data_IF_352828312217
#
_entry.id   IF_352828312217
#
_cell.length_a   1.000
_cell.length_b   1.000
_cell.length_c   1.000
_cell.angle_alpha   90.00
_cell.angle_beta   90.00
_cell.angle_gamma   90.00
#
_symmetry.space_group_name_H-M   'P 1'
#
loop_
_entity.id
_entity.type
_entity.pdbx_description
1 polymer ?
#
# COMPACT_ATOMS: atom_id res chain seq x y z
N UNK A 1 -0.51 -0.92 11.77
CA UNK A 1 -0.43 -1.14 10.39
C UNK A 1 0.76 -1.44 9.90
N UNK A 2 2.03 -1.18 10.24
CA UNK A 2 3.29 -1.31 9.86
C UNK A 2 3.43 -3.13 9.54
N UNK A 3 3.60 -3.66 10.64
CA UNK A 3 3.40 -5.24 10.42
C UNK A 3 2.35 -6.23 9.72
N UNK A 4 1.47 -5.75 8.83
CA UNK A 4 0.30 -5.79 7.72
C UNK A 4 1.74 -5.48 6.44
N UNK A 5 2.00 -4.51 6.41
CA UNK A 5 2.98 -4.40 5.41
C UNK A 5 3.88 -4.94 5.39
N UNK A 6 4.77 -5.19 6.36
CA UNK A 6 5.43 -5.90 6.53
C UNK A 6 5.53 -7.63 5.85
N UNK A 7 4.49 -7.94 6.47
CA UNK A 7 3.68 -9.20 6.01
C UNK A 7 3.37 -9.26 4.57
N UNK A 8 2.82 -8.54 4.21
CA UNK A 8 2.56 -8.03 2.85
C UNK A 8 4.08 -8.31 1.59
N UNK A 9 5.25 -7.42 1.94
CA UNK A 9 6.28 -7.59 1.69
C UNK A 9 7.33 -8.71 1.48
N UNK A 10 6.66 -9.61 2.73
CA UNK A 10 7.35 -10.64 3.02
C UNK A 10 7.11 -11.66 1.82
N UNK A 11 5.58 -11.59 1.40
CA UNK A 11 4.85 -12.43 0.48
C UNK A 11 5.26 -11.81 -1.15
N UNK A 12 5.67 -11.17 -1.26
CA UNK A 12 6.53 -10.51 -2.37
C UNK A 12 5.41 -9.67 -3.52
N UNK A 13 4.47 -9.05 -1.93
CA UNK A 13 3.20 -8.14 -2.73
C UNK A 13 4.07 -6.56 -2.45
N UNK A 14 3.91 -5.67 -3.62
CA UNK A 14 4.32 -4.26 -3.39
C UNK A 14 3.49 -3.58 -2.75
N UNK A 15 3.93 -3.20 -1.58
CA UNK A 15 2.66 -2.01 -0.34
C UNK A 15 3.15 -0.50 -0.92
N UNK A 16 2.07 0.05 -0.52
CA UNK A 16 2.27 1.35 -0.81
C UNK A 16 1.49 2.29 0.43
N UNK A 17 1.95 3.19 1.53
CA UNK A 17 0.65 3.60 2.19
C UNK A 17 -0.52 4.50 1.67
N UNK A 18 -1.78 4.17 2.49
CA UNK A 18 -3.09 5.19 1.97
C UNK A 18 -3.20 5.81 3.33
N UNK A 19 -4.63 6.68 3.62
CA UNK A 19 -4.49 7.56 4.31
C UNK A 19 -5.79 6.97 5.53
N UNK A 20 -5.16 7.15 6.65
CA UNK A 20 -5.48 6.42 7.77
C UNK A 20 -7.46 6.53 7.61
N UNK A 21 -7.87 5.44 7.85
CA UNK A 21 -9.49 5.27 7.68
C UNK A 21 -9.96 5.65 5.92
N UNK A 22 -8.94 5.84 4.75
CA UNK A 22 -9.49 5.92 3.57
C UNK A 22 -9.12 4.87 3.07
N UNK A 23 -9.26 5.32 1.54
CA UNK A 23 -8.74 4.62 0.21
C UNK A 23 -7.88 5.37 -0.75
N UNK A 24 -7.48 6.12 -0.43
CA UNK A 24 -6.82 6.96 -1.13
C UNK A 24 -5.17 6.95 -0.57
N UNK A 25 -4.14 7.35 -2.18
CA UNK A 25 -2.52 7.10 -1.27
C UNK A 25 -2.41 8.38 -0.54
N UNK A 26 -1.42 8.19 0.54
CA UNK A 26 -1.04 9.21 1.69
C UNK A 26 -0.33 10.16 1.45
N UNK A 27 0.50 9.66 -0.09
CA UNK A 27 1.15 10.48 -0.61
C UNK A 27 0.73 11.57 -1.54
N UNK A 28 0.79 12.69 -1.18
CA UNK A 28 0.21 13.71 -2.11
C UNK A 28 0.71 14.06 -3.52
N UNK A 29 0.34 13.93 -4.66
CA UNK A 29 1.35 14.48 -5.79
C UNK A 29 2.47 15.78 -5.66
N UNK A 30 1.88 16.84 -4.53
CA UNK A 30 2.26 17.72 -5.03
C UNK A 30 4.13 17.42 -3.87
N UNK A 31 3.64 16.40 -2.90
CA UNK A 31 5.33 16.22 -2.51
C UNK A 31 5.51 14.70 -3.12
N UNK A 32 5.69 14.54 -4.42
CA UNK A 32 6.02 13.29 -4.89
C UNK A 32 5.53 11.92 -5.14
N UNK A 33 4.09 12.03 -4.24
CA UNK A 33 3.54 10.68 -4.43
C UNK A 33 2.83 10.22 -6.10
N UNK A 34 2.67 8.93 -6.09
CA UNK A 34 2.77 8.35 -7.39
C UNK A 34 1.15 7.61 -7.54
N UNK A 35 1.01 7.33 -6.44
CA UNK A 35 -0.22 6.21 -6.08
C UNK A 35 0.34 4.71 -5.64
N UNK A 36 -0.85 3.27 -6.22
CA UNK A 36 -0.07 3.03 -6.60
C UNK A 36 1.07 2.51 -7.17
N UNK A 37 1.85 3.05 -8.41
CA UNK A 37 3.28 2.95 -8.72
C UNK A 37 4.33 3.48 -7.71
N UNK A 38 4.32 3.96 -6.80
CA UNK A 38 5.34 3.85 -5.62
C UNK A 38 5.73 2.34 -5.02
N UNK A 39 4.26 1.66 -4.87
CA UNK A 39 4.42 0.44 -4.20
C UNK A 39 5.74 -0.46 -4.17
N UNK A 40 6.16 -0.54 -2.92
CA UNK A 40 7.52 -1.22 -3.30
C UNK A 40 7.85 -2.73 -2.05
N UNK A 41 9.07 -3.43 -2.78
CA UNK A 41 9.16 -4.30 -1.47
C UNK A 41 10.26 -4.00 -0.95
N UNK A 42 10.73 -2.94 -1.28
CA UNK A 42 12.33 -2.27 -0.05
C UNK A 42 11.63 -1.90 1.53
N UNK A 43 11.95 -3.29 2.24
CA UNK A 43 11.47 -2.68 3.69
C UNK A 43 12.00 -1.45 4.04
N UNK A 44 13.31 -0.96 3.90
CA UNK A 44 13.97 0.26 4.51
C UNK A 44 12.81 1.36 4.30
N UNK A 45 12.28 1.40 2.35
CA UNK A 45 11.46 2.37 2.08
C UNK A 45 9.83 1.84 2.94
N UNK A 46 9.69 1.08 3.17
CA UNK A 46 8.72 0.81 4.25
C UNK A 46 8.36 1.05 5.28
N UNK A 47 9.15 0.82 6.39
CA UNK A 47 9.74 1.71 7.32
C UNK A 47 9.58 2.91 7.95
N UNK A 48 10.13 3.91 6.30
CA UNK A 48 10.36 4.96 6.07
C UNK A 48 8.96 5.61 6.28
N UNK A 49 7.65 5.03 5.31
CA UNK A 49 6.64 5.46 5.20
C UNK A 49 5.70 5.50 6.46
N UNK A 50 5.89 4.49 7.50
CA UNK A 50 5.04 3.84 8.43
C UNK A 50 5.84 4.81 9.45
N UNK A 51 7.01 5.63 9.63
CA UNK A 51 7.23 6.63 10.24
C UNK A 51 6.72 7.75 10.10
N UNK A 52 6.64 8.29 8.72
CA UNK A 52 5.67 9.26 8.59
C UNK A 52 4.72 9.44 8.59
N UNK A 53 3.73 8.27 8.56
CA UNK A 53 2.32 7.68 8.44
C UNK A 53 1.99 6.64 9.74
N UNK A 54 1.65 6.80 10.56
CA UNK A 54 2.12 5.61 11.69
C UNK A 54 0.62 5.36 11.41
N UNK A 55 -0.25 5.78 11.43
CA UNK A 55 -1.57 5.37 11.18
C UNK A 55 -2.35 5.01 9.65
N UNK A 56 -1.00 5.08 8.77
CA UNK A 56 -1.84 4.56 7.39
C UNK A 56 -2.20 2.78 6.99
N UNK A 57 -3.00 3.26 6.52
CA UNK A 57 -3.61 1.77 5.80
C UNK A 57 -2.62 1.34 5.06
N UNK A 58 -2.30 -0.24 4.70
CA UNK A 58 -1.54 -0.59 3.66
C UNK A 58 -2.64 -0.56 2.02
N UNK A 59 -1.99 -0.26 1.41
CA UNK A 59 -2.14 -0.41 -0.05
C UNK A 59 -1.61 -1.68 -0.72
N UNK A 60 -2.11 -2.69 -1.85
CA UNK A 60 -1.23 -3.54 -2.46
C UNK A 60 -1.19 -3.01 -4.23
N UNK A 61 -0.37 -2.75 -4.58
CA UNK A 61 -0.35 -2.80 -6.13
C UNK A 61 -0.79 -4.42 -6.54
N UNK A 62 -1.61 -4.32 -7.18
CA UNK A 62 -2.68 -5.48 -7.97
C UNK A 62 -2.20 -5.56 -9.32
N UNK A 63 -2.20 -7.12 -9.94
CA UNK A 63 -1.78 -7.26 -11.22
C UNK A 63 -0.50 -8.29 -11.57
N UNK A 64 0.07 -7.95 -12.42
CA UNK A 64 1.54 -8.59 -12.92
C UNK A 64 2.37 -8.04 -12.08
N UNK A 65 2.66 -7.18 -11.08
CA UNK A 65 3.47 -6.52 -9.99
C UNK A 65 3.68 -7.33 -8.73
N UNK A 66 2.19 -7.39 -8.15
CA UNK A 66 2.23 -8.63 -7.22
C UNK A 66 1.85 -9.95 -7.39
N UNK A 67 1.10 -10.72 -8.66
CA UNK A 67 0.63 -11.32 -9.50
C UNK A 67 -0.53 -11.87 -8.79
N UNK A 68 -1.03 -10.91 -8.41
CA UNK A 68 -2.42 -11.27 -7.62
C UNK A 68 -4.00 -10.59 -8.57
N UNK A 69 -4.86 -11.22 -8.52
CA UNK A 69 -6.11 -11.06 -9.40
C UNK A 69 -7.19 -10.79 -7.59
N UNK A 70 -7.45 -9.77 -8.10
CA UNK A 70 -8.70 -9.27 -6.91
C UNK A 70 -10.20 -8.89 -7.40
N UNK A 71 -10.90 -10.04 -6.77
CA UNK A 71 -12.51 -9.94 -7.06
C UNK A 71 -13.27 -9.16 -5.77
N UNK A 72 -13.58 -7.67 -6.04
CA UNK A 72 -14.28 -7.24 -5.06
C UNK A 72 -16.10 -7.90 -5.50
N UNK A 73 -16.55 -8.20 -4.34
CA UNK A 73 -17.90 -8.86 -4.47
C UNK A 73 -18.60 -7.91 -3.25
N UNK A 74 -19.56 -7.29 -3.97
CA UNK A 74 -20.63 -6.15 -3.22
C UNK A 74 -21.85 -7.01 -3.15
N UNK A 75 -22.71 -8.24 -2.59
CA UNK A 75 -23.65 -8.87 -2.68
C UNK A 75 -24.77 -8.06 -2.55
N UNK A 76 -25.05 -6.46 -2.37
CA UNK A 76 -26.21 -5.79 -1.99
C UNK A 76 -26.21 -4.25 -2.96
N UNK A 77 -25.69 -4.88 -4.42
CA UNK A 77 -25.89 -3.98 -5.39
C UNK A 77 -26.01 -4.93 -6.50
#
# INVERSE_FOLDING_TARGET
>A
MIELARHYVSRGWPVFPLAAGGKVPAIPRERGGHGCLDATLDMNRVEHWWSEYPDANVGISTGRRSGLLVIDVDPRH
#
